data_IF_452478554299
#
_entry.id   IF_452478554299
#
_cell.length_a   1.000
_cell.length_b   1.000
_cell.length_c   1.000
_cell.angle_alpha   90.00
_cell.angle_beta   90.00
_cell.angle_gamma   90.00
#
_symmetry.space_group_name_H-M   'P 1'
#
loop_
_entity.id
_entity.type
_entity.pdbx_description
1 polymer ?
2 non-polymer ?
3 water ?
#
# COMPACT_ATOMS: atom_id res chain seq x y z
N UNK A 1 -24.63 -5.03 7.31
CA UNK A 1 -23.44 -5.85 7.07
C UNK A 1 -22.55 -5.20 6.03
N UNK A 2 -21.25 -5.29 6.21
CA UNK A 2 -20.31 -4.69 5.28
C UNK A 2 -20.13 -5.64 4.11
N UNK A 3 -20.52 -5.26 2.89
CA UNK A 3 -20.44 -6.20 1.76
C UNK A 3 -19.02 -6.50 1.30
N UNK A 4 -18.02 -5.77 1.78
CA UNK A 4 -16.63 -5.89 1.33
C UNK A 4 -15.79 -6.79 2.22
N UNK A 5 -16.34 -7.28 3.34
CA UNK A 5 -15.56 -8.18 4.17
C UNK A 5 -15.23 -9.45 3.38
N UNK A 6 -13.99 -9.87 3.42
CA UNK A 6 -13.51 -11.10 2.81
C UNK A 6 -12.70 -11.90 3.81
N UNK A 7 -12.79 -13.24 3.72
CA UNK A 7 -12.00 -14.12 4.54
C UNK A 7 -12.47 -14.26 5.98
N UNK A 8 -11.88 -15.19 6.70
CA UNK A 8 -12.34 -15.47 8.06
C UNK A 8 -11.97 -14.35 9.02
N UNK A 9 -12.63 -14.36 10.17
CA UNK A 9 -12.35 -13.40 11.22
C UNK A 9 -10.85 -13.43 11.52
N UNK A 10 -10.18 -12.29 11.57
CA UNK A 10 -8.71 -12.30 11.66
C UNK A 10 -8.18 -12.49 13.08
N UNK A 11 -6.90 -12.85 13.14
CA UNK A 11 -6.11 -12.92 14.36
C UNK A 11 -4.75 -12.30 14.09
N UNK A 12 -3.96 -12.08 15.14
CA UNK A 12 -2.59 -11.59 14.90
C UNK A 12 -1.85 -12.57 14.03
N UNK A 13 -2.07 -13.86 14.27
CA UNK A 13 -1.42 -14.87 13.46
C UNK A 13 -1.85 -14.82 12.01
N UNK A 14 -3.14 -14.57 11.74
CA UNK A 14 -3.58 -14.59 10.35
C UNK A 14 -2.95 -13.45 9.56
N UNK A 15 -2.78 -12.28 10.17
CA UNK A 15 -2.19 -11.15 9.47
C UNK A 15 -0.68 -11.27 9.33
N UNK A 16 -0.05 -12.09 10.16
CA UNK A 16 1.37 -12.39 10.06
C UNK A 16 1.69 -13.44 9.04
N UNK A 17 0.71 -14.20 8.59
CA UNK A 17 0.93 -15.37 7.76
C UNK A 17 1.56 -14.99 6.42
N UNK A 18 2.46 -15.83 5.93
CA UNK A 18 3.10 -15.58 4.64
C UNK A 18 2.09 -15.70 3.51
N UNK A 19 1.18 -16.67 3.61
CA UNK A 19 0.06 -16.86 2.68
C UNK A 19 -1.23 -16.71 3.47
N UNK A 20 -2.11 -15.83 2.99
CA UNK A 20 -3.42 -15.65 3.56
C UNK A 20 -4.43 -16.67 3.08
N UNK A 21 -5.70 -16.48 3.42
CA UNK A 21 -6.71 -17.49 3.17
C UNK A 21 -7.05 -17.74 1.71
N UNK A 22 -6.65 -16.89 0.78
CA UNK A 22 -7.03 -17.00 -0.61
C UNK A 22 -5.89 -17.56 -1.43
N UNK A 23 -6.16 -18.68 -2.10
CA UNK A 23 -5.25 -19.14 -3.14
C UNK A 23 -5.11 -18.08 -4.22
N UNK A 24 -3.91 -17.95 -4.73
CA UNK A 24 -3.62 -16.89 -5.69
C UNK A 24 -3.06 -17.47 -6.97
N UNK A 25 -3.29 -16.74 -8.06
CA UNK A 25 -2.69 -16.97 -9.36
C UNK A 25 -2.06 -15.65 -9.79
N UNK A 26 -1.29 -15.70 -10.87
CA UNK A 26 -0.62 -14.50 -11.32
C UNK A 26 -0.65 -14.42 -12.85
N UNK A 27 -0.52 -13.21 -13.35
CA UNK A 27 -0.37 -12.93 -14.78
C UNK A 27 0.62 -11.79 -14.96
N UNK A 28 1.33 -11.82 -16.08
CA UNK A 28 2.35 -10.83 -16.38
C UNK A 28 1.82 -9.80 -17.36
N UNK A 29 2.08 -8.54 -17.06
CA UNK A 29 1.85 -7.42 -17.97
C UNK A 29 3.22 -7.04 -18.54
N UNK A 30 3.40 -7.25 -19.84
CA UNK A 30 4.68 -6.90 -20.43
C UNK A 30 4.81 -5.38 -20.55
N UNK A 31 6.05 -4.94 -20.76
CA UNK A 31 6.28 -3.51 -20.97
C UNK A 31 5.49 -3.01 -22.18
N UNK A 32 5.39 -3.83 -23.23
CA UNK A 32 4.60 -3.44 -24.41
C UNK A 32 3.12 -3.29 -24.05
N UNK A 33 2.58 -4.22 -23.26
CA UNK A 33 1.17 -4.20 -22.89
C UNK A 33 0.83 -3.06 -21.93
N UNK A 34 1.83 -2.51 -21.25
CA UNK A 34 1.61 -1.48 -20.23
C UNK A 34 1.68 -0.11 -20.87
N UNK A 35 0.64 0.67 -20.64
CA UNK A 35 0.60 2.05 -21.08
C UNK A 35 0.75 2.94 -19.86
N UNK A 36 1.84 3.71 -19.82
CA UNK A 36 2.11 4.60 -18.72
C UNK A 36 2.89 4.02 -17.56
N UNK A 37 3.38 2.78 -17.68
CA UNK A 37 4.25 2.17 -16.68
C UNK A 37 5.10 1.12 -17.37
N UNK A 38 5.95 0.43 -16.61
CA UNK A 38 6.96 -0.43 -17.19
C UNK A 38 6.63 -1.89 -17.21
N UNK A 39 5.36 -2.23 -17.05
CA UNK A 39 4.95 -3.61 -16.90
C UNK A 39 4.84 -3.99 -15.44
N UNK A 40 4.44 -5.23 -15.22
CA UNK A 40 4.29 -5.69 -13.85
C UNK A 40 3.79 -7.11 -13.79
N UNK A 41 3.57 -7.56 -12.56
CA UNK A 41 2.93 -8.84 -12.28
C UNK A 41 1.67 -8.57 -11.48
N UNK A 42 0.58 -9.22 -11.87
CA UNK A 42 -0.69 -9.14 -11.14
C UNK A 42 -0.88 -10.44 -10.39
N UNK A 43 -1.11 -10.35 -9.10
CA UNK A 43 -1.45 -11.48 -8.24
C UNK A 43 -2.91 -11.30 -7.86
N UNK A 44 -3.69 -12.40 -7.89
CA UNK A 44 -5.12 -12.27 -7.63
C UNK A 44 -5.69 -13.53 -7.00
N UNK A 45 -6.73 -13.41 -6.17
CA UNK A 45 -7.41 -14.60 -5.67
C UNK A 45 -8.17 -15.28 -6.79
N UNK A 46 -8.09 -16.61 -6.80
CA UNK A 46 -8.85 -17.37 -7.79
C UNK A 46 -10.29 -17.59 -7.36
N UNK A 47 -10.61 -17.51 -6.07
CA UNK A 47 -11.97 -17.72 -5.58
C UNK A 47 -12.81 -16.48 -5.81
N UNK A 48 -13.88 -16.62 -6.58
CA UNK A 48 -14.79 -15.51 -6.86
C UNK A 48 -16.06 -15.56 -6.01
N UNK A 49 -16.23 -16.58 -5.16
CA UNK A 49 -17.50 -16.84 -4.51
C UNK A 49 -17.82 -15.86 -3.40
N UNK A 50 -16.84 -15.08 -2.95
CA UNK A 50 -17.09 -14.08 -1.93
C UNK A 50 -17.31 -12.69 -2.51
N UNK A 51 -17.18 -12.54 -3.83
CA UNK A 51 -17.31 -11.25 -4.47
C UNK A 51 -16.00 -10.75 -5.07
N UNK A 52 -16.05 -9.52 -5.57
CA UNK A 52 -14.86 -8.88 -6.11
C UNK A 52 -13.99 -8.33 -4.97
N UNK A 53 -12.79 -7.91 -5.33
CA UNK A 53 -11.78 -7.48 -4.38
C UNK A 53 -11.26 -6.08 -4.73
N UNK A 54 -10.78 -5.38 -3.72
CA UNK A 54 -10.04 -4.16 -3.95
C UNK A 54 -8.75 -4.42 -4.69
N UNK A 55 -8.23 -3.36 -5.31
CA UNK A 55 -7.02 -3.43 -6.11
C UNK A 55 -5.94 -2.55 -5.52
N UNK A 56 -4.69 -3.01 -5.62
CA UNK A 56 -3.53 -2.34 -5.01
C UNK A 56 -2.40 -2.35 -6.04
N UNK A 57 -1.74 -1.22 -6.22
CA UNK A 57 -0.54 -1.11 -7.04
C UNK A 57 0.65 -0.72 -6.18
N UNK A 58 1.80 -1.34 -6.43
CA UNK A 58 3.00 -1.21 -5.59
C UNK A 58 4.17 -0.84 -6.49
N UNK A 59 4.87 0.22 -6.16
CA UNK A 59 6.03 0.69 -6.91
C UNK A 59 7.33 0.48 -6.16
N UNK A 60 8.40 0.10 -6.86
CA UNK A 60 9.74 0.11 -6.28
C UNK A 60 10.29 1.54 -6.23
N UNK A 61 11.50 1.64 -5.72
CA UNK A 61 12.18 2.92 -5.61
C UNK A 61 13.28 3.16 -6.64
N UNK A 62 14.00 4.26 -6.42
CA UNK A 62 15.03 4.72 -7.35
C UNK A 62 16.10 3.66 -7.50
N UNK A 63 16.45 3.37 -8.75
CA UNK A 63 17.43 2.37 -9.21
C UNK A 63 16.90 0.93 -9.13
N UNK A 64 15.69 0.70 -8.66
CA UNK A 64 15.23 -0.62 -8.32
C UNK A 64 14.21 -1.17 -9.30
N UNK A 65 14.23 -2.48 -9.41
CA UNK A 65 13.25 -3.19 -10.19
C UNK A 65 12.07 -3.69 -9.36
N UNK A 66 11.08 -4.18 -10.07
CA UNK A 66 9.92 -4.82 -9.49
C UNK A 66 10.32 -5.88 -8.49
N UNK A 67 11.42 -6.56 -8.75
CA UNK A 67 11.85 -7.65 -7.89
C UNK A 67 12.10 -7.21 -6.46
N UNK A 68 12.42 -5.93 -6.23
CA UNK A 68 12.68 -5.40 -4.89
C UNK A 68 11.43 -5.29 -4.03
N UNK A 69 10.23 -5.40 -4.62
CA UNK A 69 8.99 -5.35 -3.83
C UNK A 69 8.08 -6.55 -4.16
N UNK A 70 8.59 -7.52 -4.93
CA UNK A 70 7.74 -8.61 -5.42
C UNK A 70 7.11 -9.43 -4.29
N UNK A 71 7.83 -9.66 -3.20
CA UNK A 71 7.32 -10.50 -2.13
C UNK A 71 5.99 -9.98 -1.61
N UNK A 72 5.75 -8.67 -1.69
CA UNK A 72 4.50 -8.11 -1.18
C UNK A 72 3.32 -8.58 -1.99
N UNK A 73 3.52 -8.89 -3.28
CA UNK A 73 2.42 -9.21 -4.18
C UNK A 73 1.56 -10.35 -3.69
N UNK A 74 2.12 -11.54 -3.58
CA UNK A 74 1.31 -12.69 -3.17
C UNK A 74 0.95 -12.64 -1.71
N UNK A 75 1.77 -12.00 -0.88
CA UNK A 75 1.49 -11.94 0.55
C UNK A 75 0.26 -11.10 0.84
N UNK A 76 0.08 -9.99 0.11
CA UNK A 76 -1.10 -9.17 0.22
C UNK A 76 -2.26 -9.77 -0.57
N UNK A 77 -2.02 -10.21 -1.80
CA UNK A 77 -3.13 -10.68 -2.62
C UNK A 77 -3.85 -11.85 -1.97
N UNK A 78 -3.10 -12.72 -1.29
CA UNK A 78 -3.68 -13.88 -0.63
C UNK A 78 -4.51 -13.52 0.58
N UNK A 79 -4.54 -12.26 0.99
CA UNK A 79 -5.49 -11.79 1.99
C UNK A 79 -6.76 -11.26 1.36
N UNK A 80 -6.87 -11.32 0.04
CA UNK A 80 -8.06 -10.86 -0.66
C UNK A 80 -7.94 -9.50 -1.34
N UNK A 81 -6.97 -9.39 -2.23
CA UNK A 81 -6.75 -8.18 -2.99
C UNK A 81 -6.19 -8.58 -4.36
N UNK A 82 -6.46 -7.76 -5.38
CA UNK A 82 -5.77 -7.89 -6.65
C UNK A 82 -4.61 -6.93 -6.62
N UNK A 83 -3.38 -7.44 -6.71
CA UNK A 83 -2.18 -6.65 -6.45
C UNK A 83 -1.28 -6.64 -7.66
N UNK A 84 -0.93 -5.46 -8.18
CA UNK A 84 0.05 -5.36 -9.25
C UNK A 84 1.34 -4.74 -8.72
N UNK A 85 2.44 -5.48 -8.86
CA UNK A 85 3.78 -5.00 -8.55
C UNK A 85 4.37 -4.51 -9.88
N UNK A 86 4.81 -3.28 -9.94
CA UNK A 86 5.21 -2.70 -11.22
C UNK A 86 6.72 -2.57 -11.34
N UNK A 87 7.16 -2.56 -12.60
CA UNK A 87 8.37 -1.86 -12.99
C UNK A 87 8.00 -0.46 -13.46
N UNK A 88 8.89 0.47 -13.23
CA UNK A 88 8.69 1.80 -13.76
C UNK A 88 9.27 1.90 -15.18
N UNK A 89 8.88 2.98 -15.87
CA UNK A 89 9.36 3.18 -17.25
C UNK A 89 10.87 3.11 -17.30
N UNK A 90 11.55 3.87 -16.42
CA UNK A 90 12.99 3.68 -16.22
C UNK A 90 13.25 3.58 -14.71
N UNK A 91 14.39 3.02 -14.35
CA UNK A 91 14.73 2.88 -12.93
C UNK A 91 15.07 4.21 -12.28
N UNK A 92 15.31 5.25 -13.08
CA UNK A 92 15.66 6.56 -12.55
C UNK A 92 14.51 7.56 -12.65
N UNK A 93 13.29 7.05 -12.69
CA UNK A 93 12.14 7.94 -12.67
C UNK A 93 11.98 8.54 -11.28
N UNK A 94 11.45 9.76 -11.23
CA UNK A 94 11.29 10.55 -10.01
C UNK A 94 9.92 10.29 -9.37
N UNK A 95 9.71 10.78 -8.14
CA UNK A 95 8.50 10.38 -7.39
C UNK A 95 7.17 10.71 -8.05
N UNK A 96 7.00 11.93 -8.57
CA UNK A 96 5.69 12.24 -9.13
C UNK A 96 5.39 11.37 -10.36
N UNK A 97 6.42 11.10 -11.17
CA UNK A 97 6.24 10.19 -12.29
C UNK A 97 5.85 8.79 -11.79
N UNK A 98 6.49 8.32 -10.72
CA UNK A 98 6.10 7.03 -10.14
C UNK A 98 4.63 7.05 -9.72
N UNK A 99 4.15 8.16 -9.19
CA UNK A 99 2.72 8.27 -8.85
C UNK A 99 1.81 8.13 -10.06
N UNK A 100 2.19 8.75 -11.18
CA UNK A 100 1.40 8.60 -12.41
C UNK A 100 1.44 7.16 -12.88
N UNK A 101 2.57 6.49 -12.70
CA UNK A 101 2.69 5.10 -13.13
C UNK A 101 1.88 4.17 -12.25
N UNK A 102 1.81 4.45 -10.94
CA UNK A 102 0.93 3.69 -10.05
C UNK A 102 -0.52 3.82 -10.51
N UNK A 103 -0.94 5.06 -10.82
CA UNK A 103 -2.31 5.27 -11.31
C UNK A 103 -2.54 4.55 -12.63
N UNK A 104 -1.56 4.57 -13.53
CA UNK A 104 -1.69 3.87 -14.80
C UNK A 104 -1.81 2.37 -14.61
N UNK A 105 -1.07 1.80 -13.62
CA UNK A 105 -1.15 0.37 -13.34
C UNK A 105 -2.54 0.03 -12.81
N UNK A 106 -3.07 0.83 -11.89
CA UNK A 106 -4.44 0.61 -11.44
C UNK A 106 -5.43 0.68 -12.60
N UNK A 107 -5.27 1.70 -13.45
CA UNK A 107 -6.17 1.85 -14.58
C UNK A 107 -6.07 0.67 -15.52
N UNK A 108 -4.85 0.11 -15.67
CA UNK A 108 -4.69 -1.08 -16.51
C UNK A 108 -5.57 -2.23 -16.02
N UNK A 109 -5.72 -2.40 -14.71
CA UNK A 109 -6.48 -3.52 -14.19
C UNK A 109 -7.94 -3.47 -14.65
N UNK A 110 -8.46 -2.26 -14.89
CA UNK A 110 -9.87 -2.09 -15.25
C UNK A 110 -10.24 -2.82 -16.53
N UNK A 111 -9.28 -2.98 -17.45
CA UNK A 111 -9.53 -3.63 -18.74
C UNK A 111 -8.67 -4.86 -18.97
N UNK A 112 -7.88 -5.29 -17.99
CA UNK A 112 -7.09 -6.50 -18.13
C UNK A 112 -8.00 -7.73 -18.18
N UNK A 113 -7.84 -8.56 -19.19
CA UNK A 113 -8.81 -9.62 -19.38
C UNK A 113 -8.76 -10.69 -18.29
N UNK A 114 -7.65 -10.79 -17.58
CA UNK A 114 -7.53 -11.79 -16.53
C UNK A 114 -8.27 -11.34 -15.26
N UNK A 115 -8.23 -10.05 -14.92
CA UNK A 115 -8.68 -9.59 -13.62
C UNK A 115 -9.78 -8.54 -13.64
N UNK A 116 -10.20 -8.06 -14.81
CA UNK A 116 -11.16 -6.94 -14.81
C UNK A 116 -12.45 -7.28 -14.08
N UNK A 117 -12.90 -8.52 -14.11
CA UNK A 117 -14.13 -8.91 -13.44
C UNK A 117 -13.90 -9.38 -12.00
N UNK A 118 -12.67 -9.28 -11.51
CA UNK A 118 -12.33 -9.69 -10.15
C UNK A 118 -12.12 -8.51 -9.23
N UNK A 119 -12.01 -7.31 -9.78
CA UNK A 119 -11.76 -6.10 -9.01
C UNK A 119 -13.06 -5.35 -8.80
N UNK A 120 -13.12 -4.60 -7.71
CA UNK A 120 -14.07 -3.52 -7.51
C UNK A 120 -13.33 -2.25 -7.90
N UNK A 121 -13.61 -1.69 -9.08
CA UNK A 121 -12.80 -0.57 -9.55
C UNK A 121 -12.97 0.67 -8.71
N UNK A 122 -13.94 0.71 -7.82
CA UNK A 122 -14.10 1.83 -6.92
C UNK A 122 -13.29 1.71 -5.63
N UNK A 123 -12.53 0.63 -5.41
CA UNK A 123 -11.82 0.43 -4.13
C UNK A 123 -10.39 0.11 -4.47
N UNK A 124 -9.55 1.15 -4.52
CA UNK A 124 -8.17 1.03 -4.97
C UNK A 124 -7.20 1.65 -3.98
N UNK A 125 -5.96 1.17 -4.03
CA UNK A 125 -4.92 1.65 -3.12
C UNK A 125 -3.58 1.66 -3.80
N UNK A 126 -2.66 2.45 -3.25
CA UNK A 126 -1.30 2.57 -3.72
C UNK A 126 -0.31 2.37 -2.59
N UNK A 127 0.82 1.77 -2.94
CA UNK A 127 1.91 1.55 -2.02
C UNK A 127 3.23 1.74 -2.77
N UNK A 128 4.32 1.97 -2.06
CA UNK A 128 5.60 1.93 -2.72
C UNK A 128 6.72 2.12 -1.75
N UNK A 129 7.91 1.69 -2.18
CA UNK A 129 9.14 1.84 -1.41
C UNK A 129 9.95 3.03 -1.92
N UNK A 130 10.46 3.83 -1.00
CA UNK A 130 11.45 4.85 -1.33
C UNK A 130 10.79 5.86 -2.27
N UNK A 131 11.40 6.22 -3.40
CA UNK A 131 10.69 7.12 -4.30
C UNK A 131 9.33 6.57 -4.73
N UNK A 132 9.17 5.24 -4.74
CA UNK A 132 7.86 4.66 -5.00
C UNK A 132 6.83 5.02 -3.93
N UNK A 133 7.29 5.17 -2.69
CA UNK A 133 6.42 5.65 -1.62
C UNK A 133 6.11 7.12 -1.74
N UNK A 134 7.08 7.93 -2.17
CA UNK A 134 6.75 9.28 -2.61
C UNK A 134 5.72 9.28 -3.73
N UNK A 135 5.86 8.33 -4.67
CA UNK A 135 4.87 8.16 -5.71
C UNK A 135 3.48 7.83 -5.18
N UNK A 136 3.41 6.98 -4.16
CA UNK A 136 2.11 6.64 -3.57
C UNK A 136 1.43 7.87 -3.00
N UNK A 137 2.18 8.71 -2.29
CA UNK A 137 1.62 9.96 -1.78
C UNK A 137 1.17 10.87 -2.91
N UNK A 138 2.00 10.98 -3.96
CA UNK A 138 1.66 11.80 -5.11
C UNK A 138 0.38 11.32 -5.77
N UNK A 139 0.23 10.00 -5.94
CA UNK A 139 -0.96 9.46 -6.58
C UNK A 139 -2.20 9.77 -5.74
N UNK A 140 -2.09 9.65 -4.42
CA UNK A 140 -3.21 9.99 -3.55
C UNK A 140 -3.55 11.46 -3.64
N UNK A 141 -2.57 12.33 -3.75
CA UNK A 141 -2.85 13.76 -3.87
C UNK A 141 -3.56 14.07 -5.18
N UNK A 142 -3.29 13.32 -6.22
CA UNK A 142 -3.90 13.55 -7.54
C UNK A 142 -5.24 12.86 -7.72
N UNK A 143 -5.53 11.81 -6.94
CA UNK A 143 -6.76 11.04 -7.08
C UNK A 143 -7.32 10.76 -5.68
N UNK A 144 -8.12 11.70 -5.18
CA UNK A 144 -8.61 11.61 -3.80
C UNK A 144 -9.60 10.47 -3.62
N UNK A 145 -10.04 9.82 -4.70
CA UNK A 145 -10.89 8.66 -4.55
C UNK A 145 -10.12 7.42 -4.11
N UNK A 146 -8.77 7.44 -4.12
CA UNK A 146 -8.03 6.27 -3.62
C UNK A 146 -8.40 6.02 -2.16
N UNK A 147 -8.55 4.74 -1.80
CA UNK A 147 -9.02 4.35 -0.48
C UNK A 147 -7.91 4.17 0.54
N UNK A 148 -6.67 3.92 0.10
CA UNK A 148 -5.54 3.81 1.02
C UNK A 148 -4.24 4.14 0.30
N UNK A 149 -3.26 4.59 1.06
CA UNK A 149 -1.89 4.82 0.58
C UNK A 149 -0.91 4.39 1.64
N UNK A 150 0.16 3.72 1.22
CA UNK A 150 1.15 3.19 2.16
C UNK A 150 2.55 3.44 1.62
N UNK A 151 3.17 4.57 1.96
CA UNK A 151 4.58 4.79 1.63
C UNK A 151 5.48 4.07 2.62
N UNK A 152 6.36 3.22 2.10
CA UNK A 152 7.33 2.42 2.85
C UNK A 152 8.70 3.10 2.68
N UNK A 153 9.22 3.69 3.75
CA UNK A 153 10.46 4.45 3.70
C UNK A 153 10.40 5.44 2.53
N UNK A 154 9.29 6.17 2.45
CA UNK A 154 9.09 7.06 1.33
C UNK A 154 10.11 8.16 1.25
N UNK A 155 10.38 8.56 -0.01
CA UNK A 155 11.31 9.62 -0.36
C UNK A 155 10.58 10.56 -1.30
N UNK A 156 10.58 11.85 -0.95
CA UNK A 156 10.02 12.85 -1.86
C UNK A 156 10.63 14.19 -1.49
N UNK A 157 10.85 15.06 -2.49
CA UNK A 157 11.22 16.44 -2.18
C UNK A 157 10.04 17.24 -1.66
N UNK A 158 8.83 16.87 -2.04
CA UNK A 158 7.63 17.53 -1.55
C UNK A 158 7.36 17.02 -0.14
N UNK A 159 7.32 17.95 0.81
CA UNK A 159 7.08 17.62 2.20
C UNK A 159 5.66 17.92 2.66
N UNK A 160 4.87 18.65 1.86
CA UNK A 160 3.54 19.10 2.24
C UNK A 160 2.47 18.22 1.58
N UNK A 161 1.66 17.57 2.40
CA UNK A 161 0.65 16.62 1.94
C UNK A 161 -0.72 16.95 2.51
N UNK A 162 -1.00 18.24 2.74
CA UNK A 162 -2.26 18.60 3.38
C UNK A 162 -3.48 18.34 2.49
N UNK A 163 -3.29 18.16 1.19
CA UNK A 163 -4.42 17.87 0.31
C UNK A 163 -4.82 16.40 0.27
N UNK A 164 -4.09 15.51 0.95
CA UNK A 164 -4.40 14.09 0.89
C UNK A 164 -5.67 13.81 1.69
N UNK A 165 -6.59 13.09 1.07
CA UNK A 165 -7.84 12.69 1.71
C UNK A 165 -7.98 11.17 1.73
N UNK A 166 -6.87 10.45 1.47
CA UNK A 166 -6.80 8.98 1.44
C UNK A 166 -6.15 8.50 2.71
N UNK A 167 -6.79 7.64 3.49
CA UNK A 167 -6.16 7.10 4.70
C UNK A 167 -4.77 6.55 4.41
N UNK A 168 -3.79 7.00 5.19
CA UNK A 168 -2.39 6.77 4.87
C UNK A 168 -1.65 6.20 6.07
N UNK A 169 -0.96 5.09 5.85
CA UNK A 169 -0.04 4.47 6.81
C UNK A 169 1.39 4.78 6.36
N UNK A 170 2.12 5.56 7.14
CA UNK A 170 3.47 5.96 6.81
C UNK A 170 4.40 5.03 7.57
N UNK A 171 5.22 4.23 6.88
CA UNK A 171 6.11 3.29 7.51
C UNK A 171 7.54 3.78 7.38
N UNK A 172 8.15 4.15 8.49
CA UNK A 172 9.53 4.59 8.49
C UNK A 172 10.47 3.51 8.98
N UNK A 173 11.74 3.64 8.68
CA UNK A 173 12.77 2.75 9.18
C UNK A 173 13.67 3.57 10.11
N UNK A 174 13.79 3.16 11.37
CA UNK A 174 14.43 4.00 12.40
C UNK A 174 15.79 4.51 11.95
N UNK A 175 16.61 3.62 11.39
CA UNK A 175 18.01 3.93 11.11
C UNK A 175 18.22 4.21 9.63
N UNK A 176 17.18 4.59 8.91
CA UNK A 176 17.27 4.86 7.48
C UNK A 176 18.14 6.09 7.22
N UNK A 177 19.18 5.94 6.39
CA UNK A 177 20.03 7.06 6.02
C UNK A 177 19.74 7.55 4.60
N UNK A 178 18.91 6.84 3.86
CA UNK A 178 18.54 7.23 2.50
C UNK A 178 17.32 8.13 2.49
N UNK A 179 16.28 7.74 3.21
CA UNK A 179 15.06 8.53 3.37
C UNK A 179 14.83 8.69 4.87
N UNK A 180 15.72 9.43 5.54
CA UNK A 180 15.64 9.52 7.00
C UNK A 180 14.27 9.99 7.44
N UNK A 181 13.78 9.38 8.52
CA UNK A 181 12.40 9.65 8.92
C UNK A 181 12.19 11.10 9.28
N UNK A 182 13.20 11.78 9.82
CA UNK A 182 12.96 13.14 10.27
C UNK A 182 12.62 14.07 9.10
N UNK A 183 13.24 13.86 7.95
CA UNK A 183 13.00 14.75 6.82
C UNK A 183 12.02 14.22 5.78
N UNK A 184 11.72 12.90 5.81
CA UNK A 184 10.80 12.30 4.87
C UNK A 184 9.61 11.76 5.67
N UNK A 185 9.58 10.47 6.04
CA UNK A 185 8.40 9.86 6.64
C UNK A 185 7.69 10.72 7.71
N UNK A 186 8.41 11.15 8.75
CA UNK A 186 7.75 11.90 9.82
C UNK A 186 7.20 13.24 9.32
N UNK A 187 7.95 13.90 8.44
CA UNK A 187 7.48 15.15 7.86
C UNK A 187 6.21 14.92 7.06
N UNK A 188 6.15 13.82 6.29
CA UNK A 188 4.92 13.55 5.53
C UNK A 188 3.77 13.35 6.49
N UNK A 189 3.99 12.54 7.53
CA UNK A 189 2.94 12.23 8.51
C UNK A 189 2.42 13.51 9.17
N UNK A 190 3.34 14.39 9.56
CA UNK A 190 2.95 15.59 10.27
C UNK A 190 2.20 16.56 9.39
N UNK A 191 2.40 16.51 8.07
CA UNK A 191 1.70 17.41 7.18
C UNK A 191 0.40 16.84 6.65
N UNK A 192 0.17 15.53 6.75
CA UNK A 192 -1.14 15.01 6.43
C UNK A 192 -2.19 15.67 7.32
N UNK A 193 -3.42 15.86 6.86
CA UNK A 193 -4.44 16.52 7.69
C UNK A 193 -4.60 15.84 9.04
N UNK A 194 -4.83 16.66 10.08
CA UNK A 194 -5.00 16.11 11.42
C UNK A 194 -6.28 15.29 11.54
N UNK A 195 -7.28 15.56 10.72
CA UNK A 195 -8.52 14.81 10.74
C UNK A 195 -8.53 13.61 9.79
N UNK A 196 -7.42 13.34 9.11
CA UNK A 196 -7.35 12.15 8.29
C UNK A 196 -7.16 10.93 9.18
N UNK A 197 -7.69 9.79 8.73
CA UNK A 197 -7.30 8.51 9.31
C UNK A 197 -5.89 8.19 8.85
N UNK A 198 -4.94 8.14 9.78
CA UNK A 198 -3.54 7.98 9.41
C UNK A 198 -2.80 7.37 10.58
N UNK A 199 -1.62 6.83 10.29
CA UNK A 199 -0.75 6.27 11.30
C UNK A 199 0.68 6.40 10.79
N UNK A 200 1.60 6.45 11.74
CA UNK A 200 3.03 6.43 11.52
C UNK A 200 3.60 5.28 12.31
N UNK A 201 4.28 4.37 11.63
CA UNK A 201 4.87 3.19 12.21
C UNK A 201 6.37 3.24 11.90
N UNK A 202 7.22 3.31 12.92
CA UNK A 202 8.66 3.28 12.73
C UNK A 202 9.18 1.89 13.09
N UNK A 203 9.96 1.31 12.19
CA UNK A 203 10.51 -0.01 12.37
C UNK A 203 11.84 0.08 13.10
N UNK A 204 11.86 -0.52 14.28
CA UNK A 204 13.00 -0.51 15.16
C UNK A 204 14.23 -1.07 14.48
N UNK A 205 15.33 -0.34 14.56
CA UNK A 205 16.62 -0.77 14.10
C UNK A 205 16.76 -0.92 12.60
N UNK A 206 15.76 -0.55 11.83
CA UNK A 206 15.71 -0.97 10.44
C UNK A 206 16.43 0.03 9.55
N UNK A 207 16.99 -0.50 8.47
CA UNK A 207 17.60 0.29 7.41
C UNK A 207 16.61 0.51 6.28
N UNK A 208 17.06 1.25 5.27
CA UNK A 208 16.21 1.56 4.13
C UNK A 208 15.75 0.31 3.41
N UNK A 209 16.56 -0.76 3.41
CA UNK A 209 16.27 -1.97 2.65
C UNK A 209 15.28 -2.91 3.33
N UNK A 210 14.71 -2.52 4.48
CA UNK A 210 13.83 -3.42 5.19
C UNK A 210 12.67 -3.88 4.30
N UNK A 211 12.19 -3.04 3.39
CA UNK A 211 11.07 -3.43 2.55
C UNK A 211 11.43 -4.33 1.39
N UNK A 212 12.69 -4.60 1.17
CA UNK A 212 13.08 -5.32 -0.03
C UNK A 212 13.19 -6.82 0.13
N UNK A 213 13.02 -7.34 1.34
CA UNK A 213 12.87 -8.76 1.60
C UNK A 213 11.76 -8.89 2.62
N UNK A 214 11.20 -10.09 2.78
CA UNK A 214 10.04 -10.21 3.67
C UNK A 214 10.30 -9.66 5.06
N UNK A 215 9.36 -8.84 5.52
CA UNK A 215 9.35 -8.27 6.85
C UNK A 215 7.93 -8.42 7.36
N UNK A 216 7.78 -9.26 8.39
CA UNK A 216 6.43 -9.56 8.88
C UNK A 216 5.71 -8.33 9.38
N UNK A 217 6.40 -7.42 10.05
CA UNK A 217 5.71 -6.24 10.57
C UNK A 217 5.15 -5.40 9.44
N UNK A 218 5.96 -5.17 8.42
CA UNK A 218 5.50 -4.42 7.25
C UNK A 218 4.28 -5.08 6.64
N UNK A 219 4.34 -6.39 6.44
CA UNK A 219 3.25 -7.10 5.80
C UNK A 219 1.99 -7.06 6.65
N UNK A 220 2.12 -7.35 7.95
CA UNK A 220 0.93 -7.51 8.77
C UNK A 220 0.15 -6.20 8.85
N UNK A 221 0.87 -5.08 9.01
CA UNK A 221 0.20 -3.80 9.15
C UNK A 221 -0.24 -3.21 7.82
N UNK A 222 0.46 -3.53 6.74
CA UNK A 222 -0.05 -3.19 5.42
C UNK A 222 -1.35 -3.91 5.16
N UNK A 223 -1.39 -5.20 5.48
CA UNK A 223 -2.63 -5.99 5.33
C UNK A 223 -3.74 -5.38 6.18
N UNK A 224 -3.47 -5.09 7.46
CA UNK A 224 -4.50 -4.55 8.33
C UNK A 224 -5.00 -3.21 7.81
N UNK A 225 -4.09 -2.35 7.31
CA UNK A 225 -4.48 -1.03 6.81
C UNK A 225 -5.35 -1.17 5.56
N UNK A 226 -4.89 -2.01 4.62
CA UNK A 226 -5.67 -2.20 3.41
C UNK A 226 -7.03 -2.78 3.74
N UNK A 227 -7.10 -3.79 4.61
CA UNK A 227 -8.41 -4.29 5.02
C UNK A 227 -9.28 -3.19 5.61
N UNK A 228 -8.72 -2.43 6.55
CA UNK A 228 -9.52 -1.44 7.27
C UNK A 228 -10.05 -0.37 6.35
N UNK A 229 -9.28 0.02 5.32
CA UNK A 229 -9.63 1.17 4.51
C UNK A 229 -10.09 0.83 3.10
N UNK A 230 -9.47 -0.13 2.42
CA UNK A 230 -9.98 -0.54 1.11
C UNK A 230 -11.28 -1.32 1.25
N UNK A 231 -11.40 -2.19 2.27
CA UNK A 231 -12.58 -2.96 2.52
C UNK A 231 -13.47 -2.37 3.62
N UNK A 232 -13.07 -1.27 4.24
CA UNK A 232 -13.83 -0.67 5.35
C UNK A 232 -14.05 -1.70 6.48
N UNK A 233 -13.12 -2.63 6.63
CA UNK A 233 -13.34 -3.84 7.44
C UNK A 233 -12.98 -3.55 8.87
N UNK A 234 -14.01 -3.32 9.69
CA UNK A 234 -13.83 -2.96 11.08
C UNK A 234 -13.22 -4.08 11.90
N UNK A 235 -13.21 -5.32 11.38
CA UNK A 235 -12.56 -6.38 12.12
C UNK A 235 -11.06 -6.18 12.23
N UNK A 236 -10.48 -5.30 11.41
CA UNK A 236 -9.05 -5.10 11.38
C UNK A 236 -8.61 -3.89 12.18
N UNK A 237 -9.53 -3.09 12.71
CA UNK A 237 -9.12 -1.95 13.52
C UNK A 237 -8.48 -2.38 14.83
N UNK A 238 -8.84 -3.56 15.35
CA UNK A 238 -8.24 -4.06 16.59
C UNK A 238 -6.73 -4.14 16.50
N UNK A 239 -6.16 -4.33 15.32
CA UNK A 239 -4.72 -4.47 15.19
C UNK A 239 -4.00 -3.12 15.16
N UNK A 240 -4.74 -2.08 14.84
CA UNK A 240 -4.19 -0.75 14.63
C UNK A 240 -4.45 0.19 15.80
N UNK A 241 -5.45 -0.12 16.62
CA UNK A 241 -5.86 0.75 17.73
C UNK A 241 -6.20 -0.17 18.90
N UNK A 242 -5.63 0.04 20.07
CA UNK A 242 -4.59 1.03 20.38
C UNK A 242 -3.27 0.64 19.72
N UNK A 243 -2.25 1.43 20.00
CA UNK A 243 -0.95 1.25 19.38
C UNK A 243 -0.50 -0.20 19.51
N UNK A 244 -0.04 -0.82 18.42
CA UNK A 244 0.54 -2.17 18.47
C UNK A 244 1.73 -2.28 19.42
N UNK A 245 1.88 -3.45 20.02
CA UNK A 245 2.95 -3.73 20.99
C UNK A 245 4.11 -4.47 20.38
N UNK A 246 4.18 -4.61 19.05
CA UNK A 246 5.25 -5.38 18.44
C UNK A 246 6.62 -4.83 18.83
N UNK A 247 7.56 -5.72 19.15
CA UNK A 247 8.95 -5.32 19.38
C UNK A 247 9.50 -4.57 18.17
N UNK A 248 9.13 -5.01 16.97
CA UNK A 248 9.72 -4.46 15.77
C UNK A 248 9.31 -3.01 15.50
N UNK A 249 8.38 -2.46 16.25
CA UNK A 249 7.94 -1.09 16.11
C UNK A 249 8.57 -0.28 17.24
N UNK A 250 9.38 0.73 16.89
CA UNK A 250 10.00 1.60 17.86
C UNK A 250 9.17 2.84 18.15
N UNK A 251 8.26 3.22 17.27
CA UNK A 251 7.37 4.36 17.48
C UNK A 251 6.07 4.12 16.70
N UNK A 252 4.94 4.51 17.28
CA UNK A 252 3.67 4.44 16.59
C UNK A 252 2.86 5.66 16.99
N UNK A 253 2.35 6.37 16.01
CA UNK A 253 1.43 7.47 16.20
C UNK A 253 0.23 7.23 15.31
N UNK A 254 -0.95 7.71 15.71
CA UNK A 254 -2.11 7.52 14.87
C UNK A 254 -3.21 8.49 15.26
N UNK A 255 -4.22 8.55 14.42
CA UNK A 255 -5.48 9.19 14.74
C UNK A 255 -6.57 8.20 15.13
N UNK A 256 -6.20 7.09 15.74
CA UNK A 256 -7.18 6.18 16.33
C UNK A 256 -8.08 6.96 17.30
N UNK A 257 -9.40 6.64 17.38
CA UNK A 257 -10.11 5.63 16.59
C UNK A 257 -10.45 6.18 15.23
N UNK A 258 -10.50 5.31 14.23
CA UNK A 258 -10.65 5.81 12.88
C UNK A 258 -12.12 5.99 12.54
N UNK A 259 -12.37 6.75 11.49
CA UNK A 259 -13.73 7.10 11.13
C UNK A 259 -14.39 5.92 10.43
N UNK A 260 -15.70 5.77 10.62
CA UNK A 260 -16.44 4.73 9.90
C UNK A 260 -17.93 5.07 9.88
N UNK A 261 -18.67 4.31 9.07
CA UNK A 261 -20.11 4.48 8.89
C UNK A 261 -20.85 3.15 9.16
X LIG B 1 19.84 2.91 5.26
#
# INVERSE_FOLDING_TARGET
ANPYERGPDPTESSIEAVRGPFAVAQTTVSRLQADGFGGGTIYYPTDTSQGTFGAVAISPGFTAGQESIAWLGPRIASQGFVVITIDTITRLDQPDSRGRQLQAALDHLRTNSVVRNRIDPNRMAVMGHSMGGGGALSAAAQQTSLEAAIPLQGWHTRKQWSSVRTPTLVVGAELDTIAPVSSHSEAFYNSLPSDLDKAYMELRGASHTVSNTPDTTTAKYSIAWLKRFVDKDLRYEQFLCPAPDDFAISEYRSTCPFHHHHHH
CL CL
#
